data_IF_875050375245
#
_entry.id   IF_875050375245
#
_cell.length_a   1.000
_cell.length_b   1.000
_cell.length_c   1.000
_cell.angle_alpha   90.00
_cell.angle_beta   90.00
_cell.angle_gamma   90.00
#
_symmetry.space_group_name_H-M   'P 1'
#
loop_
_entity.id
_entity.type
_entity.pdbx_description
1 polymer ?
#
# COMPACT_ATOMS: atom_id res chain seq x y z
N UNK A 1 11.25 14.81 -5.39
CA UNK A 1 11.62 13.26 -4.75
C UNK A 1 10.19 12.79 -4.78
N UNK A 2 10.19 11.45 -5.17
CA UNK A 2 9.29 10.86 -5.35
C UNK A 2 8.60 10.55 -3.36
N UNK A 3 7.31 10.55 -3.57
CA UNK A 3 6.71 9.98 -1.98
C UNK A 3 5.90 8.43 -2.69
N UNK A 4 5.95 7.72 -1.58
CA UNK A 4 5.80 6.61 -1.91
C UNK A 4 4.74 6.22 -0.25
N UNK A 5 3.71 5.92 0.03
CA UNK A 5 2.69 5.39 0.66
C UNK A 5 2.85 3.94 0.71
N UNK A 6 3.27 3.37 1.93
CA UNK A 6 3.11 2.03 1.66
C UNK A 6 2.26 1.34 2.98
N UNK A 7 0.97 0.69 2.34
CA UNK A 7 0.21 0.40 3.38
C UNK A 7 0.16 -1.28 3.98
N UNK A 8 0.27 -1.00 4.79
CA UNK A 8 0.69 -2.58 5.32
C UNK A 8 0.27 -3.00 6.76
N UNK A 9 -0.33 -3.92 7.70
CA UNK A 9 -0.46 -3.80 8.88
C UNK A 9 0.47 -4.53 9.74
N UNK A 10 1.74 -5.25 9.18
CA UNK A 10 2.64 -5.67 9.33
C UNK A 10 3.41 -4.68 9.63
N UNK A 11 3.80 -3.98 10.97
CA UNK A 11 4.82 -3.08 11.14
C UNK A 11 6.12 -2.99 10.59
N UNK A 12 6.53 -4.00 11.05
CA UNK A 12 8.07 -4.63 11.00
C UNK A 12 8.05 -4.21 9.14
N UNK A 13 7.03 -5.19 8.55
CA UNK A 13 7.43 -5.19 6.75
C UNK A 13 7.76 -4.12 6.63
N UNK A 14 6.38 -3.31 6.53
CA UNK A 14 6.33 -1.56 6.43
C UNK A 14 7.74 -0.54 6.53
N UNK A 15 8.61 -1.42 7.67
CA UNK A 15 9.23 -0.34 8.30
C UNK A 15 10.49 -0.76 7.77
N UNK A 16 10.51 -2.26 6.85
CA UNK A 16 11.88 -2.79 6.55
C UNK A 16 11.95 -1.94 5.12
N UNK A 17 10.52 -2.03 3.96
CA UNK A 17 10.42 -1.77 2.97
C UNK A 17 10.93 -0.02 3.09
N UNK A 18 10.07 0.49 3.53
CA UNK A 18 10.26 2.28 4.01
C UNK A 18 12.16 2.50 4.00
N UNK A 19 13.05 1.84 5.20
CA UNK A 19 14.35 1.45 5.31
C UNK A 19 14.85 1.72 3.73
N UNK A 20 14.59 0.52 3.22
CA UNK A 20 14.93 0.13 1.83
C UNK A 20 14.88 1.20 0.56
N UNK A 21 13.64 1.74 0.72
CA UNK A 21 13.12 2.54 -0.58
C UNK A 21 13.64 4.21 -0.31
N UNK A 22 14.11 4.35 1.01
CA UNK A 22 14.49 5.53 1.60
C UNK A 22 15.82 5.61 1.13
N UNK A 23 16.71 4.47 1.51
CA UNK A 23 18.00 4.49 0.58
C UNK A 23 17.91 4.57 -0.60
N UNK A 24 16.76 4.25 -1.37
CA UNK A 24 16.74 4.43 -2.84
C UNK A 24 16.90 6.23 -3.46
N UNK A 25 16.38 7.30 -2.10
CA UNK A 25 16.38 8.32 -2.92
C UNK A 25 14.59 8.48 -2.45
N UNK A 26 13.67 7.67 -2.62
CA UNK A 26 12.41 8.13 -2.24
C UNK A 26 12.28 8.25 -0.82
N UNK A 27 11.37 9.14 -0.74
CA UNK A 27 10.27 9.91 0.46
C UNK A 27 9.10 8.94 0.55
N UNK A 28 8.83 7.99 1.82
CA UNK A 28 8.00 6.70 2.18
C UNK A 28 7.21 7.30 3.35
N UNK A 29 6.25 7.16 3.36
CA UNK A 29 5.06 7.00 4.72
C UNK A 29 4.43 5.67 4.72
N UNK A 30 3.76 5.49 6.04
CA UNK A 30 3.53 4.09 6.24
C UNK A 30 1.79 4.50 6.60
N UNK A 31 1.14 3.67 6.17
CA UNK A 31 -0.28 3.46 7.09
C UNK A 31 -0.40 1.90 7.35
N UNK A 32 -1.44 1.67 8.49
CA UNK A 32 -1.62 0.04 8.78
C UNK A 32 -2.45 -0.09 9.13
N UNK A 33 -3.63 0.36 8.27
CA UNK A 33 -5.17 0.57 7.42
C UNK A 33 -5.55 1.34 6.78
N UNK A 34 -6.53 1.16 6.40
CA UNK A 34 -7.43 1.67 5.14
C UNK A 34 -7.65 3.35 5.61
N UNK A 35 -8.17 3.24 6.72
CA UNK A 35 -8.45 4.46 7.28
C UNK A 35 -7.27 5.85 7.16
N UNK A 36 -5.93 4.36 7.70
CA UNK A 36 -5.24 6.00 8.23
C UNK A 36 -4.20 6.00 6.16
N UNK A 37 -4.87 4.96 5.19
CA UNK A 37 -4.22 5.52 4.04
C UNK A 37 -5.63 6.49 3.38
N UNK A 38 -6.32 6.50 3.82
CA UNK A 38 -7.09 7.74 3.14
C UNK A 38 -6.48 9.11 3.53
N UNK A 39 -6.81 8.85 4.93
CA UNK A 39 -6.20 10.07 5.13
C UNK A 39 -4.84 10.51 4.81
N UNK A 40 -3.56 9.54 4.73
CA UNK A 40 -2.38 10.40 4.00
C UNK A 40 -2.99 10.29 2.58
N UNK A 41 -3.74 9.83 1.49
CA UNK A 41 -3.90 10.19 0.35
C UNK A 41 -4.48 11.60 0.56
N UNK A 42 -5.55 11.99 1.25
CA UNK A 42 -6.17 13.33 1.30
C UNK A 42 -5.22 14.39 1.03
N UNK A 43 -4.20 14.06 1.94
CA UNK A 43 -3.31 15.05 2.18
C UNK A 43 -2.49 15.41 0.99
N UNK A 44 -2.53 14.51 -0.12
CA UNK A 44 -1.88 14.30 -1.86
C UNK A 44 -0.20 14.30 -1.47
N UNK A 45 0.43 14.28 -2.95
CA UNK A 45 1.81 14.56 -2.86
C UNK A 45 2.09 13.22 -3.30
N UNK A 46 1.58 11.89 -3.46
CA UNK A 46 1.91 10.59 -3.41
C UNK A 46 2.16 10.35 -4.59
N UNK A 47 3.10 9.49 -5.44
CA UNK A 47 3.52 9.48 -6.60
C UNK A 47 2.93 7.68 -7.10
N UNK A 48 3.40 6.66 -6.07
CA UNK A 48 3.06 5.55 -5.80
C UNK A 48 2.29 4.83 -4.35
N UNK A 49 1.84 4.08 -4.63
CA UNK A 49 1.07 3.31 -3.31
C UNK A 49 1.30 1.72 -3.12
N UNK A 50 2.48 1.12 -2.43
CA UNK A 50 2.51 -0.30 -2.03
C UNK A 50 1.15 -0.80 -1.08
N UNK A 51 0.62 -1.76 -1.56
CA UNK A 51 -0.63 -1.86 -0.13
C UNK A 51 -0.68 -3.58 -0.07
N UNK A 52 -0.69 -3.44 0.81
CA UNK A 52 -1.48 -5.03 1.23
C UNK A 52 -2.29 -5.61 0.63
N UNK A 53 -3.07 -6.39 0.60
CA UNK A 53 -4.37 -6.71 0.27
C UNK A 53 -5.15 -7.27 1.00
N UNK A 54 -4.84 -7.57 2.11
CA UNK A 54 -5.69 -7.51 3.70
C UNK A 54 -5.02 -6.66 4.61
N UNK A 55 -5.94 -5.87 5.06
CA UNK A 55 -5.67 -4.43 5.80
C UNK A 55 -6.88 -5.19 7.02
N UNK A 56 -6.72 -4.49 8.34
CA UNK A 56 -7.34 -4.72 9.45
C UNK A 56 -8.94 -4.26 9.23
N UNK A 57 -8.94 -3.23 8.70
CA UNK A 57 -10.50 -2.76 8.82
C UNK A 57 -11.17 -2.92 7.00
N UNK A 58 -10.39 -3.08 5.95
CA UNK A 58 -11.30 -3.23 5.02
C UNK A 58 -9.83 -3.81 3.79
N UNK A 59 -10.27 -4.44 2.87
CA UNK A 59 -9.61 -4.87 1.96
C UNK A 59 -8.65 -4.27 1.20
N UNK A 60 -7.51 -4.24 0.04
CA UNK A 60 -7.23 -3.51 -0.71
C UNK A 60 -7.98 -3.11 -1.81
N UNK A 61 -8.81 -3.84 -2.09
CA UNK A 61 -9.83 -3.48 -3.39
C UNK A 61 -11.11 -2.44 -2.60
N UNK A 62 -11.29 -2.77 -1.76
CA UNK A 62 -12.04 -1.07 -1.20
C UNK A 62 -11.57 0.02 -1.43
N UNK A 63 -10.28 0.04 -1.18
CA UNK A 63 -9.31 1.12 -1.09
C UNK A 63 -9.26 1.64 -2.71
N UNK A 64 -8.62 0.50 -3.59
CA UNK A 64 -9.04 0.88 -4.75
C UNK A 64 -10.34 1.87 -5.61
N UNK A 65 -11.56 1.20 -5.13
CA UNK A 65 -12.56 1.96 -5.23
C UNK A 65 -12.73 3.53 -5.23
N UNK A 66 -12.30 3.43 -3.67
CA UNK A 66 -12.62 4.50 -3.10
C UNK A 66 -11.66 5.60 -3.95
N UNK A 67 -10.03 5.14 -4.22
CA UNK A 67 -9.26 5.95 -4.82
C UNK A 67 -9.71 6.19 -6.10
N UNK A 68 -10.67 5.61 -6.52
CA UNK A 68 -11.06 5.73 -8.17
C UNK A 68 -12.39 6.73 -7.87
N UNK A 69 -13.61 7.05 -7.37
CA UNK A 69 -13.90 7.48 -6.94
C UNK A 69 -13.58 8.88 -6.37
N UNK A 70 -12.54 9.15 -6.05
CA UNK A 70 -11.68 10.17 -5.83
C UNK A 70 -11.16 10.78 -7.32
N UNK A 71 -10.87 10.22 -7.84
CA UNK A 71 -10.43 10.42 -9.07
C UNK A 71 -9.23 10.68 -9.08
N UNK A 72 -8.47 9.71 -7.93
CA UNK A 72 -6.86 9.41 -7.73
C UNK A 72 -6.35 8.60 -8.86
N UNK A 73 -5.25 9.26 -9.34
CA UNK A 73 -4.68 8.73 -10.82
C UNK A 73 -2.97 8.33 -10.00
N UNK A 74 -3.22 7.35 -8.87
CA UNK A 74 -1.85 6.93 -7.93
C UNK A 74 -1.91 5.65 -8.58
N UNK A 75 -0.54 4.89 -9.30
CA UNK A 75 0.03 3.35 -9.68
C UNK A 75 -0.22 3.23 -8.07
N UNK A 76 -1.44 1.79 -8.02
CA UNK A 76 -1.34 0.88 -6.51
C UNK A 76 -0.59 -0.06 -7.22
N UNK A 77 0.11 -1.10 -6.57
CA UNK A 77 1.24 -2.01 -6.51
C UNK A 77 0.66 -2.90 -5.32
N UNK A 78 -0.15 -4.23 -5.62
CA UNK A 78 -0.78 -5.11 -4.62
C UNK A 78 -0.29 -6.05 -3.97
N UNK A 79 0.55 -6.24 -2.72
CA UNK A 79 1.34 -7.17 -2.47
C UNK A 79 0.67 -8.19 -2.34
N UNK A 80 1.07 -9.21 -2.29
CA UNK A 80 0.55 -10.46 -1.71
C UNK A 80 1.25 -11.18 -0.77
N UNK A 81 0.53 -11.80 0.42
CA UNK A 81 1.78 -12.81 1.79
C UNK A 81 2.23 -14.22 0.59
N UNK A 82 2.74 -14.73 0.88
CA UNK A 82 3.69 -16.03 1.17
C UNK A 82 2.59 -16.88 0.80
N UNK A 83 1.57 -17.01 1.94
CA UNK A 83 0.22 -17.69 1.85
C UNK A 83 -0.62 -17.72 0.48
N UNK A 84 -1.07 -16.18 -0.37
CA UNK A 84 -1.60 -15.68 -1.04
C UNK A 84 -1.07 -16.25 -2.73
N UNK A 85 0.11 -16.38 -2.30
CA UNK A 85 1.19 -16.91 -3.69
C UNK A 85 0.92 -18.29 -3.82
N UNK A 86 1.03 -19.04 -2.46
CA UNK A 86 0.59 -20.41 -2.56
C UNK A 86 -0.25 -20.84 -3.22
N UNK A 87 -1.66 -20.32 -2.87
CA UNK A 87 -2.97 -20.84 -2.99
C UNK A 87 -3.39 -20.19 -4.42
N UNK A 88 -2.68 -18.82 -5.58
CA UNK A 88 -3.16 -18.80 -6.61
C UNK A 88 -2.02 -20.18 -7.37
N UNK A 89 -1.17 -20.36 -6.79
CA UNK A 89 -0.45 -21.36 -7.61
C UNK A 89 -1.16 -22.79 -7.65
N UNK A 90 -1.63 -23.22 -6.68
CA UNK A 90 -2.56 -24.21 -6.22
C UNK A 90 -3.61 -24.14 -7.21
N UNK A 91 -4.27 -23.06 -7.48
CA UNK A 91 -5.37 -23.00 -8.10
C UNK A 91 -5.29 -23.15 -9.81
N UNK A 92 -3.75 -23.01 -10.44
CA UNK A 92 -3.48 -22.72 -11.29
C UNK A 92 -3.32 -24.62 -11.65
#
# INVERSE_FOLDING_TARGET
MERILIIDDDITFALMLKTWLSKKGFRTETAASVAAARTALAEGGFSLVLSDMRLPDEDGIALLQWMSGQHMEIPVIVMTSYAEIQNAVRCM
#
